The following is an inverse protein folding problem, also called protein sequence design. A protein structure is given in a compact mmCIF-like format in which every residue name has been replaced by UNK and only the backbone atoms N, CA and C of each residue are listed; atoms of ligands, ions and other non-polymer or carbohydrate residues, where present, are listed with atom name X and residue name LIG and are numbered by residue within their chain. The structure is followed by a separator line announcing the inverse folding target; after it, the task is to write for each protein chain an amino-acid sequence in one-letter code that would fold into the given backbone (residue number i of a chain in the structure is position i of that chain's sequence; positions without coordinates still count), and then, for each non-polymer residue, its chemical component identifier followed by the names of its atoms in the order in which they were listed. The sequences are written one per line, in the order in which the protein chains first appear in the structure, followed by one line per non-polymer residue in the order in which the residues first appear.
data_IF_251889081502
#
_entry.id   IF_251889081502
#
_cell.length_a   1.000
_cell.length_b   1.000
_cell.length_c   1.000
_cell.angle_alpha   90.00
_cell.angle_beta   90.00
_cell.angle_gamma   90.00
#
_symmetry.space_group_name_H-M   'P 1'
#
loop_
_entity.id
_entity.type
_entity.pdbx_description
1 polymer ?
#
# COMPACT_ATOMS: atom_id res chain seq x y z
N UNK A 1 30.71 -17.71 -12.97
CA UNK A 1 29.91 -16.27 -13.92
C UNK A 1 29.36 -15.20 -12.21
N UNK A 2 30.16 -14.33 -11.93
CA UNK A 2 29.67 -13.69 -10.69
C UNK A 2 28.81 -12.27 -11.46
N UNK A 3 27.87 -12.50 -11.39
CA UNK A 3 26.56 -11.44 -11.94
C UNK A 3 27.51 -10.23 -10.70
N UNK A 4 27.84 -9.10 -11.63
CA UNK A 4 28.03 -7.60 -10.81
C UNK A 4 26.72 -7.23 -10.48
N UNK A 5 26.60 -6.70 -9.17
CA UNK A 5 25.58 -5.94 -8.82
C UNK A 5 25.09 -4.78 -9.48
N UNK A 6 23.96 -4.80 -10.25
CA UNK A 6 23.30 -3.18 -10.80
C UNK A 6 23.30 -2.25 -10.05
N UNK A 7 24.28 -0.99 -10.35
CA UNK A 7 24.30 -0.30 -9.58
C UNK A 7 22.98 0.60 -9.43
N UNK A 8 22.73 0.56 -8.04
CA UNK A 8 21.31 1.41 -7.61
C UNK A 8 21.24 2.84 -7.86
N UNK A 9 20.28 3.49 -9.00
CA UNK A 9 20.35 4.93 -9.31
C UNK A 9 20.48 5.60 -8.19
N UNK A 10 21.35 6.91 -8.23
CA UNK A 10 21.18 8.09 -7.51
C UNK A 10 19.89 8.72 -6.82
N UNK A 11 19.94 8.20 -5.39
CA UNK A 11 19.01 9.11 -4.84
C UNK A 11 18.94 10.56 -5.07
N UNK A 12 17.82 10.77 -5.33
CA UNK A 12 17.07 12.08 -5.67
C UNK A 12 17.20 12.95 -4.06
N UNK A 13 17.88 14.32 -4.52
CA UNK A 13 17.57 15.33 -3.29
C UNK A 13 16.34 15.41 -2.20
N UNK A 14 15.56 15.09 -3.03
CA UNK A 14 13.82 14.84 -2.84
C UNK A 14 13.88 13.70 -1.51
N UNK A 15 14.26 12.53 -2.46
CA UNK A 15 14.12 11.12 -1.50
C UNK A 15 15.00 11.15 -0.42
N UNK A 16 16.25 12.02 -0.30
CA UNK A 16 17.53 12.31 0.49
C UNK A 16 16.60 12.57 2.18
N UNK A 17 16.16 13.84 1.52
CA UNK A 17 15.25 14.38 2.72
C UNK A 17 14.09 13.89 3.05
N UNK A 18 13.45 13.03 2.34
CA UNK A 18 12.57 12.20 2.50
C UNK A 18 12.80 11.25 3.63
N UNK A 19 13.69 10.49 3.57
CA UNK A 19 14.62 9.06 4.52
C UNK A 19 14.75 9.92 5.14
N UNK A 20 14.92 10.87 5.39
CA UNK A 20 16.06 11.67 6.33
C UNK A 20 14.52 11.98 7.46
N UNK A 21 13.40 12.73 7.39
CA UNK A 21 12.58 12.70 7.98
C UNK A 21 11.55 11.37 8.42
N UNK A 22 11.57 10.58 7.34
CA UNK A 22 11.19 9.04 8.27
C UNK A 22 12.28 8.42 9.05
N UNK A 23 13.55 8.63 9.23
CA UNK A 23 14.29 8.36 9.96
C UNK A 23 13.64 9.37 11.36
N UNK A 24 14.03 10.11 11.58
CA UNK A 24 13.66 11.02 12.54
C UNK A 24 12.22 11.47 12.86
N UNK A 25 11.54 10.64 12.34
CA UNK A 25 9.68 10.45 12.60
C UNK A 25 9.52 9.96 14.27
N UNK A 26 8.98 10.68 15.01
CA UNK A 26 8.42 10.33 16.10
C UNK A 26 6.86 10.93 16.26
N UNK A 27 6.12 9.96 16.20
CA UNK A 27 4.55 10.16 16.49
C UNK A 27 4.10 11.31 17.47
N UNK A 28 4.90 11.46 18.22
CA UNK A 28 4.76 12.17 19.80
C UNK A 28 4.64 13.56 19.46
N UNK A 29 5.64 14.22 18.11
CA UNK A 29 5.54 15.31 17.71
C UNK A 29 4.16 16.16 17.25
N UNK A 30 3.53 15.08 16.87
CA UNK A 30 2.03 15.56 16.59
C UNK A 30 2.13 16.49 15.20
N UNK A 31 1.50 17.48 15.11
CA UNK A 31 1.50 18.25 14.05
C UNK A 31 2.42 19.20 13.32
N UNK A 32 3.62 18.75 14.15
CA UNK A 32 5.21 19.66 14.30
C UNK A 32 5.71 18.81 12.74
N UNK A 33 5.28 17.47 13.20
CA UNK A 33 5.61 16.87 11.68
C UNK A 33 5.18 16.89 10.27
N UNK A 34 3.57 17.04 10.21
CA UNK A 34 3.23 18.19 9.30
C UNK A 34 3.36 19.09 8.55
N UNK A 35 3.83 19.85 9.41
CA UNK A 35 4.32 21.17 9.16
C UNK A 35 5.99 21.18 8.75
N UNK A 36 6.73 20.42 9.05
CA UNK A 36 8.18 19.82 8.40
C UNK A 36 7.76 18.85 6.73
N UNK A 37 7.11 17.93 6.76
CA UNK A 37 6.68 17.58 5.67
C UNK A 37 6.31 18.47 4.37
N UNK A 38 5.34 19.17 5.04
CA UNK A 38 4.72 20.21 4.44
C UNK A 38 5.87 21.40 3.45
N UNK A 39 6.72 21.84 4.34
CA UNK A 39 8.19 21.96 3.55
C UNK A 39 8.22 21.67 2.60
N UNK A 40 8.28 20.05 2.54
CA UNK A 40 8.71 19.10 1.41
C UNK A 40 7.56 19.62 0.19
N UNK A 41 7.13 19.46 0.34
CA UNK A 41 5.60 19.95 -0.60
C UNK A 41 5.95 20.81 -1.45
N UNK A 42 6.04 21.82 -0.44
CA UNK A 42 6.30 23.72 -0.74
C UNK A 42 7.39 23.50 -1.60
N UNK A 43 8.51 22.86 -2.20
CA UNK A 43 9.53 22.95 -2.53
C UNK A 43 9.94 22.11 -4.06
N UNK A 44 8.31 21.09 -4.13
CA UNK A 44 8.48 19.77 -4.93
C UNK A 44 7.58 20.34 -5.81
N UNK A 45 8.24 20.03 -6.97
CA UNK A 45 7.77 20.11 -8.37
C UNK A 45 7.62 19.46 -9.54
N UNK A 46 6.89 18.96 -10.66
CA UNK A 46 7.10 18.65 -11.72
C UNK A 46 6.52 16.78 -10.59
N UNK A 47 7.92 15.67 -11.06
CA UNK A 47 7.68 14.08 -11.23
C UNK A 47 7.64 14.26 -9.07
N UNK A 48 8.00 15.18 -8.75
CA UNK A 48 8.63 15.03 -7.18
C UNK A 48 6.96 15.20 -6.54
N UNK A 49 6.07 16.25 -7.42
CA UNK A 49 5.39 17.23 -6.32
C UNK A 49 4.31 15.92 -5.55
N UNK A 50 3.59 14.49 -6.92
CA UNK A 50 2.88 13.50 -6.73
C UNK A 50 3.68 13.00 -5.32
N UNK A 51 4.40 12.45 -5.41
CA UNK A 51 5.67 12.13 -4.30
C UNK A 51 5.42 12.57 -3.05
N UNK A 52 5.64 13.68 -2.98
CA UNK A 52 5.80 15.16 -1.78
C UNK A 52 4.12 14.97 -1.15
N UNK A 53 2.81 14.93 -2.45
CA UNK A 53 1.45 14.75 -1.75
C UNK A 53 1.60 13.73 -0.80
N UNK A 54 1.98 12.34 -1.57
CA UNK A 54 1.71 10.84 -1.14
C UNK A 54 2.97 10.71 0.44
N UNK A 55 4.33 11.29 0.49
CA UNK A 55 4.81 11.65 1.81
C UNK A 55 3.95 12.22 2.83
N UNK A 56 3.02 13.69 2.61
CA UNK A 56 2.23 14.43 3.07
C UNK A 56 1.11 13.28 3.82
N UNK A 57 0.46 12.62 2.92
CA UNK A 57 -0.78 11.72 3.44
C UNK A 57 -0.31 10.27 4.16
N UNK A 58 0.74 9.86 4.18
CA UNK A 58 1.59 8.77 4.81
C UNK A 58 1.74 9.51 6.52
N UNK A 59 2.18 10.75 6.44
CA UNK A 59 2.55 11.36 8.06
C UNK A 59 0.94 11.30 8.56
N UNK A 60 -0.16 12.51 7.73
CA UNK A 60 -1.42 12.25 8.49
C UNK A 60 -2.40 10.82 8.53
N UNK A 61 -1.82 9.80 7.81
CA UNK A 61 -1.87 8.88 7.78
C UNK A 61 -1.64 7.78 9.23
N UNK A 62 0.09 8.23 9.69
CA UNK A 62 0.30 7.31 10.83
C UNK A 62 0.03 8.41 11.87
N UNK A 63 -0.37 9.63 11.85
CA UNK A 63 -0.92 10.35 12.72
C UNK A 63 -2.67 9.94 13.36
N UNK A 64 -3.29 9.34 12.73
CA UNK A 64 -4.36 9.23 12.70
C UNK A 64 -5.25 9.96 12.26
N UNK A 65 -5.17 10.76 11.00
CA UNK A 65 -5.55 11.82 10.27
C UNK A 65 -6.06 11.82 9.35
N UNK A 66 -6.87 10.69 9.25
CA UNK A 66 -7.78 9.57 8.04
C UNK A 66 -8.50 10.59 6.98
N UNK A 67 -9.23 11.76 7.44
CA UNK A 67 -9.67 12.93 7.17
C UNK A 67 -9.19 14.16 6.02
N UNK A 68 -7.68 13.73 6.60
CA UNK A 68 -6.64 14.77 6.08
C UNK A 68 -6.11 13.56 4.88
N UNK A 69 -5.67 12.47 5.11
CA UNK A 69 -5.36 11.54 4.61
C UNK A 69 -5.41 11.22 3.29
N UNK A 70 -6.76 10.97 2.96
CA UNK A 70 -7.35 10.34 2.14
C UNK A 70 -6.82 11.25 0.48
N UNK A 71 -7.84 12.84 0.65
CA UNK A 71 -7.58 13.82 -0.23
C UNK A 71 -6.48 13.62 -1.14
N UNK A 72 -5.16 13.78 -0.40
CA UNK A 72 -3.57 13.67 -0.37
C UNK A 72 -3.39 12.29 -0.99
N UNK A 73 -3.59 11.10 -0.98
CA UNK A 73 -3.69 9.84 -1.16
C UNK A 73 -4.50 9.80 -2.74
N UNK A 74 -5.38 10.65 -2.97
CA UNK A 74 -6.37 10.23 -3.60
C UNK A 74 -5.62 11.43 -5.28
N UNK A 75 -4.77 12.82 -4.52
CA UNK A 75 -4.47 13.83 -5.63
C UNK A 75 -2.72 12.96 -5.79
N UNK A 76 -2.37 12.42 -5.09
CA UNK A 76 -0.64 11.69 -5.35
C UNK A 76 -1.21 10.59 -6.38
N UNK A 77 -2.21 9.64 -6.32
CA UNK A 77 -2.68 8.87 -7.06
C UNK A 77 -3.07 9.46 -8.73
N UNK A 78 -4.19 10.17 -8.79
CA UNK A 78 -4.42 10.25 -10.03
C UNK A 78 -3.22 11.93 -10.57
N UNK A 79 -2.48 12.42 -9.60
CA UNK A 79 -1.45 13.15 -10.62
C UNK A 79 0.00 12.23 -10.68
N UNK A 80 -0.36 10.87 -10.92
CA UNK A 80 0.66 9.89 -10.89
C UNK A 80 1.77 9.52 -10.64
N UNK A 81 1.80 8.85 -9.79
CA UNK A 81 3.45 7.64 -8.98
C UNK A 81 4.18 7.45 -9.44
N UNK A 82 5.36 7.29 -9.19
CA UNK A 82 6.70 6.86 -9.75
C UNK A 82 5.95 4.95 -9.27
N UNK A 83 7.16 3.96 -10.03
CA UNK A 83 6.66 2.96 -10.06
C UNK A 83 6.42 2.18 -8.49
N UNK A 84 7.62 3.22 -8.18
CA UNK A 84 7.96 2.38 -6.28
C UNK A 84 6.95 2.79 -5.29
N UNK A 85 6.42 3.94 -5.80
CA UNK A 85 5.40 4.69 -4.74
C UNK A 85 4.02 3.90 -5.22
N UNK A 86 3.62 3.98 -6.25
CA UNK A 86 2.32 3.55 -6.63
C UNK A 86 1.39 2.89 -5.64
N UNK A 87 2.28 1.17 -5.62
CA UNK A 87 1.85 0.11 -5.29
C UNK A 87 1.29 0.12 -3.66
N UNK A 88 2.54 1.05 -3.09
CA UNK A 88 2.61 1.62 -1.55
C UNK A 88 0.85 2.80 -0.94
N UNK A 89 1.21 3.61 -2.19
CA UNK A 89 -0.19 4.54 -2.14
C UNK A 89 -1.39 3.53 -1.90
N UNK A 90 -1.48 2.86 -3.48
CA UNK A 90 -2.70 2.18 -3.01
C UNK A 90 -3.40 1.21 -2.01
N UNK A 91 -2.13 0.71 -1.02
CA UNK A 91 -2.53 -0.37 0.04
C UNK A 91 -2.30 0.92 1.00
N UNK A 92 -1.98 1.80 1.24
CA UNK A 92 -2.12 2.69 2.77
C UNK A 92 -3.57 3.35 2.34
N UNK A 93 -3.66 3.90 1.08
CA UNK A 93 -5.00 4.08 1.07
C UNK A 93 -6.06 3.63 1.05
N UNK A 94 -6.34 2.21 0.45
CA UNK A 94 -7.15 1.48 1.30
C UNK A 94 -7.38 1.28 2.51
N UNK A 95 -6.56 1.04 3.13
CA UNK A 95 -6.40 0.84 4.35
C UNK A 95 -7.00 2.31 5.65
N UNK A 96 -6.82 3.17 5.05
CA UNK A 96 -7.16 4.40 5.58
C UNK A 96 -8.83 4.47 5.07
N UNK A 97 -8.91 4.38 4.07
CA UNK A 97 -10.67 3.62 3.62
C UNK A 97 -11.30 3.10 4.71
N UNK A 98 -10.48 1.77 4.59
CA UNK A 98 -11.44 0.89 5.78
C UNK A 98 -11.47 1.47 7.28
N UNK A 99 -10.25 2.25 7.74
CA UNK A 99 -10.51 2.87 9.08
C UNK A 99 -11.76 3.88 9.06
N UNK A 100 -12.45 4.47 8.00
CA UNK A 100 -13.29 5.24 8.07
C UNK A 100 -14.42 4.97 7.59
N UNK A 101 -14.36 3.18 7.50
CA UNK A 101 -15.67 2.42 7.07
C UNK A 101 -15.87 2.33 6.09
N UNK A 102 -15.03 3.01 4.61
CA UNK A 102 -15.18 3.41 2.83
C UNK A 102 -14.81 1.25 2.95
N UNK A 103 -15.89 0.95 3.17
CA UNK A 103 -15.04 -0.78 2.68
C UNK A 103 -15.04 -0.92 1.44
N UNK A 104 -16.43 -0.73 0.67
CA UNK A 104 -16.34 -1.01 -0.68
C UNK A 104 -15.34 -0.43 -1.44
N UNK A 105 -14.96 1.13 -1.67
CA UNK A 105 -13.64 1.97 -1.67
C UNK A 105 -12.43 0.87 -1.81
N UNK A 106 -12.34 0.52 -0.34
CA UNK A 106 -10.75 -0.19 -0.31
C UNK A 106 -10.31 -1.69 -1.30
N UNK A 107 -11.99 -2.41 -0.82
CA UNK A 107 -12.03 -3.78 -1.80
C UNK A 107 -11.50 -3.17 -2.91
N UNK A 108 -12.26 -2.30 -3.76
CA UNK A 108 -12.27 -1.99 -5.52
C UNK A 108 -10.62 -1.38 -5.46
N UNK A 109 -10.03 -0.68 -4.45
CA UNK A 109 -8.83 0.11 -4.87
C UNK A 109 -7.67 -0.66 -4.70
N UNK A 110 -7.92 -2.10 -3.79
CA UNK A 110 -6.83 -2.65 -3.54
C UNK A 110 -6.86 -4.19 -4.73
N UNK A 111 -7.85 -4.05 -5.26
CA UNK A 111 -8.28 -4.76 -6.66
C UNK A 111 -8.10 -3.84 -7.92
N UNK A 112 -6.88 -3.24 -8.27
CA UNK A 112 -6.48 -2.58 -9.22
C UNK A 112 -5.11 -2.86 -9.12
N UNK A 113 -4.47 -3.20 -8.13
CA UNK A 113 -3.38 -3.93 -7.99
C UNK A 113 -2.99 -5.56 -9.39
N UNK A 114 -2.50 -5.32 -10.42
CA UNK A 114 -2.16 -6.77 -10.64
C UNK A 114 -0.55 -7.47 -9.85
N UNK A 115 -1.10 -8.16 -9.13
CA UNK A 115 -0.20 -9.33 -8.15
C UNK A 115 0.24 -10.51 -9.11
N UNK A 116 0.26 -10.50 -10.39
CA UNK A 116 1.16 -11.11 -11.25
C UNK A 116 2.46 -10.34 -11.78
N UNK A 117 2.48 -9.19 -11.59
CA UNK A 117 3.62 -8.18 -11.96
C UNK A 117 4.50 -7.85 -10.69
N UNK A 118 5.74 -8.50 -11.37
CA UNK A 118 6.83 -8.45 -10.10
C UNK A 118 7.43 -7.44 -9.51
N UNK A 119 7.32 -6.23 -10.56
CA UNK A 119 7.27 -4.72 -10.23
C UNK A 119 6.41 -4.38 -9.20
N UNK A 120 5.14 -5.01 -8.75
CA UNK A 120 4.67 -4.72 -7.60
C UNK A 120 4.47 -5.33 -6.71
N UNK A 121 4.30 -7.08 -7.32
CA UNK A 121 5.07 -7.78 -6.00
C UNK A 121 6.78 -7.71 -5.35
N UNK A 122 7.29 -7.71 -5.57
CA UNK A 122 8.97 -7.16 -5.18
C UNK A 122 9.27 -5.85 -4.23
N UNK A 123 7.66 -4.95 -4.51
CA UNK A 123 7.55 -4.33 -3.78
C UNK A 123 6.82 -4.00 -1.96
N UNK A 124 5.27 -4.92 -2.99
CA UNK A 124 4.40 -4.66 -1.56
C UNK A 124 3.90 -6.15 -1.37
N UNK A 125 4.72 -7.33 -1.39
CA UNK A 125 4.55 -8.74 -1.36
C UNK A 125 2.63 -9.23 -1.38
N UNK A 126 2.12 -10.12 -0.22
CA UNK A 126 1.11 -10.03 -0.11
C UNK A 126 0.56 -9.02 0.30
N UNK A 127 0.79 -8.04 1.31
CA UNK A 127 0.57 -7.07 1.70
C UNK A 127 -1.31 -6.55 1.24
N UNK A 128 -0.93 -6.33 -0.09
CA UNK A 128 -2.71 -5.88 -0.84
C UNK A 128 -3.32 -7.06 -0.68
N UNK A 129 -3.21 -8.60 -0.55
CA UNK A 129 -4.26 -9.36 -0.27
C UNK A 129 -4.67 -9.33 1.00
N UNK A 130 -3.91 -9.40 2.09
CA UNK A 130 -3.72 -9.08 3.53
C UNK A 130 -5.07 -7.72 4.36
N UNK A 131 -4.59 -6.73 3.34
CA UNK A 131 -5.40 -5.40 3.68
C UNK A 131 -6.95 -5.90 2.98
N UNK A 132 -6.83 -6.53 1.93
CA UNK A 132 -8.39 -6.74 1.45
C UNK A 132 -9.50 -7.49 2.46
N UNK A 133 -8.08 -8.83 2.69
CA UNK A 133 -8.82 -9.79 3.80
C UNK A 133 -9.89 -8.76 4.77
N UNK A 134 -9.00 -7.73 5.36
CA UNK A 134 -9.44 -7.29 6.47
C UNK A 134 -10.32 -6.72 5.76
N UNK A 135 -10.54 -6.07 4.85
CA UNK A 135 -11.85 -5.31 4.24
C UNK A 135 -13.00 -5.45 4.02
N UNK A 136 -12.63 -6.81 3.29
CA UNK A 136 -13.51 -7.92 3.35
C UNK A 136 -14.32 -8.68 4.33
N UNK A 137 -13.22 -8.77 5.53
CA UNK A 137 -13.57 -8.94 6.53
C UNK A 137 -14.85 -7.89 7.25
N UNK A 138 -14.73 -6.72 7.60
CA UNK A 138 -15.06 -6.22 7.83
C UNK A 138 -16.36 -5.64 6.83
N UNK A 139 -16.41 -5.94 5.99
CA UNK A 139 -17.62 -6.05 5.13
C UNK A 139 -18.61 -7.15 5.26
N UNK A 140 -18.10 -8.30 6.12
CA UNK A 140 -19.31 -8.92 6.51
C UNK A 140 -19.20 -10.04 5.16
N UNK A 141 -18.00 -10.22 4.81
CA UNK A 141 -17.42 -11.26 3.94
C UNK A 141 -16.53 -12.23 4.52
N UNK A 142 -16.26 -12.49 5.52
CA UNK A 142 -14.99 -13.27 6.20
C UNK A 142 -15.04 -14.64 5.57
N UNK A 143 -15.35 -15.31 4.68
CA UNK A 143 -15.63 -16.90 4.27
C UNK A 143 -14.50 -16.33 3.08
N UNK A 144 -14.73 -14.71 1.92
CA UNK A 144 -13.97 -15.04 0.86
C UNK A 144 -12.43 -14.56 1.30
N UNK A 145 -13.03 -13.52 2.58
CA UNK A 145 -11.41 -12.37 2.91
C UNK A 145 -10.33 -13.91 3.47
N UNK A 146 -11.11 -15.37 3.70
CA UNK A 146 -10.07 -16.54 4.42
C UNK A 146 -9.63 -16.99 3.20
N UNK A 147 -10.12 -17.44 2.05
CA UNK A 147 -10.13 -17.96 0.69
C UNK A 147 -9.09 -17.60 0.00
N UNK A 148 -9.27 -15.87 -0.19
CA UNK A 148 -8.36 -14.86 -0.69
C UNK A 148 -6.75 -14.95 0.09
N UNK A 149 -6.97 -15.10 1.39
CA UNK A 149 -5.39 -15.04 2.19
C UNK A 149 -4.91 -16.41 2.05
N UNK A 150 -5.64 -17.21 2.00
CA UNK A 150 -5.17 -18.89 1.91
C UNK A 150 -4.49 -19.10 0.73
N UNK A 151 -5.17 -18.45 -0.34
CA UNK A 151 -4.83 -18.82 -1.87
C UNK A 151 -3.07 -17.88 -1.75
N UNK A 152 -2.95 -16.40 -1.35
CA UNK A 152 -1.73 -15.62 -1.43
C UNK A 152 -0.72 -16.33 -0.75
N UNK A 153 -1.61 -17.33 0.94
CA UNK A 153 -0.23 -17.59 1.37
C UNK A 153 0.14 -18.65 1.04
N UNK A 154 -0.54 -20.20 0.69
CA UNK A 154 -0.16 -21.41 -0.33
C UNK A 154 1.02 -21.06 -0.42
N UNK A 155 1.40 -20.58 -1.77
CA UNK A 155 2.56 -21.15 -1.99
C UNK A 155 3.71 -20.39 -1.58
N UNK A 156 3.73 -19.76 -0.37
CA UNK A 156 4.89 -19.64 0.51
C UNK A 156 5.19 -20.45 1.51
N UNK A 157 4.45 -21.39 1.12
CA UNK A 157 4.74 -22.39 2.77
C UNK A 157 5.76 -23.99 2.70
N UNK A 158 6.49 -23.94 2.89
CA UNK A 158 7.30 -24.89 2.99
C UNK A 158 6.48 -26.38 2.28
N UNK A 159 5.49 -26.80 3.48
CA UNK A 159 4.60 -27.84 3.39
C UNK A 159 3.52 -27.52 3.35
N UNK A 160 2.53 -28.60 2.62
CA UNK A 160 0.54 -28.61 2.51
C UNK A 160 0.30 -27.22 1.61
N UNK A 161 1.37 -26.69 0.96
CA UNK A 161 0.69 -25.95 -0.61
C UNK A 161 -0.59 -26.32 -1.03
N UNK A 162 -0.46 -28.00 -1.52
CA UNK A 162 -1.70 -28.23 -2.05
C UNK A 162 -2.85 -28.62 -1.64
N UNK A 163 -3.18 -28.74 0.03
CA UNK A 163 -3.98 -28.95 1.07
C UNK A 163 -4.62 -27.32 1.33
N UNK A 164 -3.76 -26.72 1.41
CA UNK A 164 -4.07 -25.15 1.66
C UNK A 164 -4.80 -24.92 0.18
N UNK A 165 -4.23 -24.61 -0.71
CA UNK A 165 -5.14 -24.32 -2.35
C UNK A 165 -6.47 -24.99 -2.64
N UNK A 166 -6.54 -26.43 -2.55
CA UNK A 166 -7.46 -26.95 -2.31
C UNK A 166 -8.78 -26.55 -1.28
N UNK A 167 -8.58 -26.14 0.50
CA UNK A 167 -9.13 -25.43 1.16
C UNK A 167 -9.26 -24.23 0.78
N UNK A 168 -8.89 -23.46 -0.08
CA UNK A 168 -8.78 -22.11 -0.14
C UNK A 168 -9.94 -21.93 -1.33
N UNK A 169 -9.94 -22.50 -2.50
CA UNK A 169 -10.73 -22.95 -3.65
C UNK A 169 -12.01 -23.28 -3.07
N UNK A 170 -12.00 -24.01 -1.97
CA UNK A 170 -13.33 -25.05 -1.24
C UNK A 170 -14.27 -23.85 -1.01
N UNK A 171 -13.90 -22.68 0.04
CA UNK A 171 -14.28 -21.42 0.60
C UNK A 171 -15.02 -20.49 -0.65
N UNK A 172 -14.53 -20.43 -1.85
CA UNK A 172 -14.95 -19.54 -2.87
C UNK A 172 -16.37 -19.92 -3.26
N UNK A 173 -17.24 -19.16 -3.16
CA UNK A 173 -18.64 -19.15 -3.72
C UNK A 173 -19.12 -19.62 -5.47
N UNK A 174 -19.79 -20.60 -5.37
CA UNK A 174 -19.98 -20.83 -6.83
C UNK A 174 -19.99 -20.33 -8.04
N UNK A 175 -19.41 -20.40 -8.75
CA UNK A 175 -18.92 -19.19 -10.39
C UNK A 175 -20.56 -19.41 -10.39
N UNK A 176 -21.29 -18.15 -10.54
CA UNK A 176 -22.57 -18.96 -11.46
C UNK A 176 -22.24 -18.18 -12.91
N UNK A 177 -22.52 -19.59 -13.43
CA UNK A 177 -22.27 -19.74 -15.02
C UNK A 177 -23.30 -18.98 -15.65
#
# INVERSE_FOLDING_TARGET
MTSSPTPTPPTSEFDERVDAFWRDFDETRGDDLVDEMQVIVDKSVGATASAALYELASVHDALGQEDDAIPLYESALASGLDAARYPQAVVQLASTYRNVGRLDDSVALLGTLDLSDPAVTDIVGIAPVAFLALSLHDAGRPTEALAQLLAAVAPTLPLYTRSITNYAAALEPPRNS
#
